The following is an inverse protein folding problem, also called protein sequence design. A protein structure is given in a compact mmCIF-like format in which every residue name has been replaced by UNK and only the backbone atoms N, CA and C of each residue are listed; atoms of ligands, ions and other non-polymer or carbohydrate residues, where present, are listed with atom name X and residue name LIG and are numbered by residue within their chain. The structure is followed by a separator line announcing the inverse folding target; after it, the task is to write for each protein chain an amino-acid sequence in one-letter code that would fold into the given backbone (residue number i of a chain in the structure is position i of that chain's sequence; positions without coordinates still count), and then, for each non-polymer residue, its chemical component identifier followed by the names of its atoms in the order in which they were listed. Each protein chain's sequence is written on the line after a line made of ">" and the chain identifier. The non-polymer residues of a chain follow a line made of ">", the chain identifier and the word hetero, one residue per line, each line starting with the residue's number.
data_IF_939474211619
#
_entry.id   IF_939474211619
#
_cell.length_a   1.000
_cell.length_b   1.000
_cell.length_c   1.000
_cell.angle_alpha   90.00
_cell.angle_beta   90.00
_cell.angle_gamma   90.00
#
_symmetry.space_group_name_H-M   'P 1'
#
loop_
_entity.id
_entity.type
_entity.pdbx_description
1 polymer ?
#
# COMPACT_ATOMS: atom_id res chain seq x y z
N UNK A 1 -27.17 11.90 -9.49
CA UNK A 1 -26.85 11.07 -8.07
C UNK A 1 -25.53 10.73 -8.57
N UNK A 2 -24.50 11.60 -8.27
CA UNK A 2 -22.81 11.18 -8.35
C UNK A 2 -22.70 10.02 -7.08
N UNK A 3 -22.61 8.81 -7.65
CA UNK A 3 -22.72 7.65 -6.68
C UNK A 3 -20.93 7.96 -6.69
N UNK A 4 -20.43 7.97 -5.21
CA UNK A 4 -19.32 8.21 -5.12
C UNK A 4 -18.65 7.11 -5.45
N UNK A 5 -18.17 7.00 -6.19
CA UNK A 5 -17.07 5.83 -6.19
C UNK A 5 -16.31 5.75 -5.58
N UNK A 6 -16.79 4.70 -5.04
CA UNK A 6 -15.83 4.08 -3.63
C UNK A 6 -14.32 4.23 -4.24
N UNK A 7 -13.90 5.56 -3.15
CA UNK A 7 -12.33 5.65 -3.36
C UNK A 7 -11.28 4.28 -2.92
N UNK A 8 -11.14 3.78 -4.12
CA UNK A 8 -10.20 2.55 -4.08
C UNK A 8 -9.30 2.68 -3.31
N UNK A 9 -9.17 1.77 -2.50
CA UNK A 9 -7.91 1.40 -1.48
C UNK A 9 -6.71 0.52 -1.26
N UNK A 10 -5.48 1.15 -1.33
CA UNK A 10 -3.86 0.96 -1.62
C UNK A 10 -3.08 -0.13 -0.38
N UNK A 11 -3.13 -0.64 -0.41
CA UNK A 11 -1.97 -0.81 0.24
C UNK A 11 -0.47 -0.96 0.02
N UNK A 12 0.46 -0.31 0.30
CA UNK A 12 1.96 -0.48 -0.27
C UNK A 12 2.73 -0.72 1.06
N UNK A 13 3.39 -1.93 0.69
CA UNK A 13 4.46 -3.00 1.55
C UNK A 13 5.57 -2.98 1.11
N UNK A 14 6.49 -1.85 1.85
CA UNK A 14 8.16 -1.28 1.64
C UNK A 14 8.73 -1.39 2.29
N UNK A 15 9.73 -2.15 2.37
CA UNK A 15 10.53 -2.48 4.46
C UNK A 15 10.99 -1.35 4.07
N UNK A 16 11.42 0.01 3.25
CA UNK A 16 12.21 1.05 2.91
C UNK A 16 11.82 2.01 2.65
N UNK A 17 11.98 3.50 3.38
CA UNK A 17 11.47 4.96 2.36
C UNK A 17 12.43 5.07 1.31
N UNK A 18 12.53 5.05 0.18
CA UNK A 18 13.28 4.80 -0.91
C UNK A 18 12.25 5.85 -2.13
N UNK A 19 13.26 6.15 -3.60
CA UNK A 19 12.95 7.07 -4.09
C UNK A 19 11.57 6.17 -4.96
N UNK A 20 11.22 4.42 -4.96
CA UNK A 20 10.72 3.96 -5.25
C UNK A 20 9.01 3.74 -4.84
N UNK A 21 9.29 3.86 -3.18
CA UNK A 21 8.26 3.59 -2.47
C UNK A 21 7.51 4.85 -2.75
N UNK A 22 8.16 5.86 -2.37
CA UNK A 22 8.12 7.51 -2.97
C UNK A 22 7.37 7.89 -4.36
N UNK A 23 7.50 6.88 -5.16
CA UNK A 23 6.73 7.18 -6.37
C UNK A 23 5.37 6.77 -6.73
N UNK A 24 5.49 5.20 -5.57
CA UNK A 24 3.96 4.53 -5.64
C UNK A 24 3.18 5.31 -4.83
N UNK A 25 3.57 5.71 -3.80
CA UNK A 25 2.56 6.81 -2.80
C UNK A 25 2.03 7.78 -4.26
N UNK A 26 3.17 8.79 -4.61
CA UNK A 26 2.32 10.09 -5.49
C UNK A 26 1.57 9.36 -6.88
N UNK A 27 1.89 8.38 -7.10
CA UNK A 27 1.06 7.55 -8.18
C UNK A 27 -0.39 7.38 -8.08
N UNK A 28 -0.54 6.67 -6.40
CA UNK A 28 -1.73 6.14 -5.86
C UNK A 28 -2.44 7.99 -5.64
N UNK A 29 -1.56 8.85 -5.31
CA UNK A 29 -2.11 10.22 -4.72
C UNK A 29 -2.83 10.65 -5.82
N UNK A 30 -1.83 10.76 -7.23
CA UNK A 30 -2.47 11.48 -8.50
C UNK A 30 -3.56 10.59 -9.26
N UNK A 31 -3.47 8.81 -8.95
CA UNK A 31 -4.50 8.33 -9.22
C UNK A 31 -6.29 8.44 -8.09
N UNK A 32 -6.30 9.37 -7.65
CA UNK A 32 -6.68 9.76 -6.41
C UNK A 32 -7.49 8.15 -5.44
N UNK A 33 -5.84 7.35 -4.92
CA UNK A 33 -6.75 6.36 -4.56
C UNK A 33 -6.06 6.97 -2.82
N UNK A 34 -6.59 6.02 -2.00
CA UNK A 34 -6.62 6.06 -0.74
C UNK A 34 -5.43 5.07 -0.93
N UNK A 35 -4.13 5.57 -0.21
CA UNK A 35 -2.89 4.66 0.40
C UNK A 35 -2.57 4.62 1.58
N UNK A 36 -2.27 3.23 1.91
CA UNK A 36 -2.05 2.90 3.40
C UNK A 36 -0.45 2.18 2.88
N UNK A 37 0.42 2.84 3.62
CA UNK A 37 2.07 2.27 3.89
C UNK A 37 2.03 1.21 5.33
N UNK A 38 2.77 0.02 4.96
CA UNK A 38 3.34 -0.96 5.95
C UNK A 38 4.54 -1.46 6.02
N UNK A 39 5.48 -0.89 6.77
CA UNK A 39 7.09 -1.21 6.40
C UNK A 39 7.03 -2.32 6.99
N UNK A 40 6.66 -3.03 7.95
CA UNK A 40 7.04 -4.57 8.04
C UNK A 40 5.85 -5.18 7.87
N UNK A 41 5.93 -6.64 8.16
CA UNK A 41 5.18 -7.98 7.87
C UNK A 41 3.96 -8.05 8.86
N UNK A 42 3.84 -7.47 10.07
CA UNK A 42 3.01 -7.24 11.19
C UNK A 42 2.65 -5.93 10.73
N UNK A 43 2.36 -4.63 10.50
CA UNK A 43 1.88 -3.58 10.32
C UNK A 43 1.12 -3.99 8.82
N UNK A 44 1.98 -4.69 8.07
CA UNK A 44 1.00 -4.75 6.82
C UNK A 44 -0.09 -6.11 6.51
N UNK A 45 0.03 -7.05 7.85
CA UNK A 45 -0.60 -7.80 8.01
C UNK A 45 -1.94 -7.25 8.97
N UNK A 46 -1.97 -6.95 10.02
CA UNK A 46 -2.75 -5.57 10.82
C UNK A 46 -3.99 -4.94 9.69
N UNK A 47 -2.69 -4.46 8.90
CA UNK A 47 -3.70 -3.50 7.78
C UNK A 47 -4.81 -3.96 6.54
N UNK A 48 -3.94 -4.96 6.31
CA UNK A 48 -4.80 -5.82 5.56
C UNK A 48 -6.09 -6.51 6.30
N UNK A 49 -5.79 -6.54 7.50
CA UNK A 49 -6.99 -7.55 7.92
C UNK A 49 -8.57 -5.97 8.64
N UNK A 50 -7.79 -5.31 8.82
CA UNK A 50 -8.40 -4.07 9.19
C UNK A 50 -9.21 -3.16 8.12
N UNK A 51 -8.33 -2.84 6.95
CA UNK A 51 -9.03 -2.16 5.93
C UNK A 51 -9.37 -2.59 4.94
N UNK A 52 -9.87 -3.34 4.46
CA UNK A 52 -10.42 -4.18 2.86
C UNK A 52 -9.62 -3.74 1.70
N UNK A 53 -8.63 -3.41 1.56
CA UNK A 53 -7.46 -2.90 0.74
C UNK A 53 -7.72 -4.10 -0.59
N UNK A 54 -8.42 -3.26 -1.57
CA UNK A 54 -8.67 -3.67 -3.17
C UNK A 54 -7.43 -4.31 -4.09
N UNK A 55 -6.42 -3.17 -3.31
CA UNK A 55 -5.07 -3.62 -4.37
C UNK A 55 -3.79 -3.57 -3.18
N UNK A 56 -2.64 -4.51 -3.43
CA UNK A 56 -2.11 -5.01 -2.45
C UNK A 56 -0.83 -4.97 -3.70
N UNK A 57 0.17 -3.80 -2.91
CA UNK A 57 1.15 -3.79 -4.06
C UNK A 57 2.82 -3.95 -3.09
N UNK A 58 3.66 -5.34 -3.13
CA UNK A 58 4.76 -5.56 -2.39
C UNK A 58 5.87 -6.13 -3.01
N UNK A 59 6.48 -4.99 -1.99
CA UNK A 59 7.75 -4.92 -2.47
C UNK A 59 8.67 -5.77 -2.18
N UNK A 60 9.31 -6.73 -3.21
CA UNK A 60 10.11 -7.85 -3.33
C UNK A 60 11.79 -7.48 -3.38
N UNK A 61 11.92 -6.33 -3.58
CA UNK A 61 13.74 -6.31 -3.49
C UNK A 61 14.17 -6.42 -2.34
N UNK A 62 13.86 -6.37 -1.00
CA UNK A 62 14.19 -6.73 -0.26
C UNK A 62 13.19 -7.74 0.25
N UNK A 63 13.18 -9.13 -0.19
CA UNK A 63 12.77 -9.80 0.26
C UNK A 63 13.02 -10.00 1.96
N UNK A 64 14.06 -10.20 2.05
CA UNK A 64 14.84 -10.56 3.83
C UNK A 64 14.25 -10.05 4.93
N UNK A 65 13.53 -8.58 4.38
CA UNK A 65 12.45 -7.90 5.44
C UNK A 65 11.02 -8.69 5.23
N UNK A 66 10.29 -9.07 4.64
CA UNK A 66 9.02 -9.65 4.44
C UNK A 66 8.67 -11.56 4.45
N UNK A 67 10.40 -11.94 4.13
CA UNK A 67 10.83 -13.75 4.34
C UNK A 67 10.40 -14.02 5.96
N UNK A 68 9.56 -14.47 5.81
CA UNK A 68 9.31 -15.82 7.21
C UNK A 68 9.92 -16.58 7.17
#
# INVERSE_FOLDING_TARGET
>A
MRLHQDQLQVLLVFAKEDNQSNGFCWACEKAGFRCNIARTPESALECFLDKHHEIIIIDHRHSRYFDA
#
